data_IF_130989343757
#
_entry.id   IF_130989343757
#
_cell.length_a   1.000
_cell.length_b   1.000
_cell.length_c   1.000
_cell.angle_alpha   90.00
_cell.angle_beta   90.00
_cell.angle_gamma   90.00
#
_symmetry.space_group_name_H-M   'P 1'
#
loop_
_entity.id
_entity.type
_entity.pdbx_description
1 polymer ?
#
# COMPACT_ATOMS: atom_id res chain seq x y z
N UNK A 1 8.11 13.78 11.46
CA UNK A 1 6.51 13.71 11.70
C UNK A 1 5.90 15.21 11.59
N UNK A 2 6.50 16.20 11.87
CA UNK A 2 5.56 17.53 12.08
C UNK A 2 5.24 18.03 10.09
N UNK A 3 6.01 17.88 9.56
CA UNK A 3 5.41 17.93 7.75
C UNK A 3 4.13 17.09 7.62
N UNK A 4 4.51 16.08 8.03
CA UNK A 4 3.34 14.78 7.75
C UNK A 4 1.69 14.91 8.37
N UNK A 5 2.13 15.86 9.56
CA UNK A 5 1.03 16.00 10.36
C UNK A 5 0.40 17.27 10.14
N UNK A 6 1.42 18.61 9.69
CA UNK A 6 0.59 19.42 8.75
C UNK A 6 0.11 19.64 7.15
N UNK A 7 0.26 18.16 6.69
CA UNK A 7 -0.30 18.23 5.45
C UNK A 7 -0.80 16.75 5.20
N UNK A 8 -1.97 16.78 5.85
CA UNK A 8 -2.96 15.63 6.00
C UNK A 8 -3.11 15.45 4.41
N UNK A 9 -3.63 15.94 3.67
CA UNK A 9 -4.16 16.09 1.96
C UNK A 9 -3.11 15.14 1.10
N UNK A 10 -1.95 15.76 1.71
CA UNK A 10 -1.15 15.06 0.93
C UNK A 10 -0.47 13.65 1.24
N UNK A 11 -0.61 13.42 2.35
CA UNK A 11 -0.27 11.53 3.11
C UNK A 11 -1.37 11.30 2.72
N UNK A 12 -2.94 11.28 2.65
CA UNK A 12 -4.25 10.45 1.88
C UNK A 12 -4.08 10.85 0.80
N UNK A 13 -3.49 11.14 -0.41
CA UNK A 13 -3.14 11.00 -1.58
C UNK A 13 -1.80 10.23 -2.18
N UNK A 14 -0.76 10.37 -1.14
CA UNK A 14 -0.14 9.43 -1.17
C UNK A 14 -0.19 7.83 -0.82
N UNK A 15 -1.47 7.73 0.37
CA UNK A 15 -1.90 6.46 0.57
C UNK A 15 -3.01 5.65 -0.18
N UNK A 16 -3.35 6.92 -1.22
CA UNK A 16 -4.51 6.45 -2.50
C UNK A 16 -3.23 6.38 -3.41
N UNK A 17 -2.38 6.87 -3.88
CA UNK A 17 -1.36 6.26 -4.96
C UNK A 17 -0.77 5.12 -4.87
N UNK A 18 -0.32 4.94 -4.02
CA UNK A 18 0.26 3.59 -3.10
C UNK A 18 -0.59 2.37 -3.20
N UNK A 19 -1.83 2.65 -2.59
CA UNK A 19 -3.15 1.60 -2.33
C UNK A 19 -3.65 1.18 -3.91
N UNK A 20 -3.93 2.20 -4.78
CA UNK A 20 -4.09 1.91 -6.39
C UNK A 20 -2.44 1.07 -7.02
N UNK A 21 -1.46 1.50 -6.96
CA UNK A 21 -0.28 0.84 -7.10
C UNK A 21 -0.33 -0.22 -6.29
N UNK A 22 -0.47 -1.05 -5.07
CA UNK A 22 -0.81 -2.22 -4.59
C UNK A 22 -1.46 -2.74 -5.56
N UNK A 23 -2.47 -2.50 -5.42
CA UNK A 23 -3.86 -3.12 -6.30
C UNK A 23 -3.73 -3.72 -7.64
N UNK A 24 -3.14 -2.82 -8.39
CA UNK A 24 -2.42 -3.15 -9.91
C UNK A 24 -1.47 -4.34 -10.00
N UNK A 25 -0.57 -4.42 -9.13
CA UNK A 25 0.14 -5.23 -8.20
C UNK A 25 -0.69 -6.50 -7.87
N UNK A 26 -1.25 -6.85 -7.62
CA UNK A 26 -1.95 -7.85 -6.94
C UNK A 26 -2.35 -8.13 -8.10
N UNK A 27 -3.60 -7.42 -9.31
CA UNK A 27 -4.25 -8.12 -10.36
C UNK A 27 -2.99 -8.81 -11.42
N UNK A 28 -2.05 -7.85 -11.54
CA UNK A 28 -1.24 -8.52 -12.14
C UNK A 28 -0.82 -9.51 -11.83
N UNK A 29 -0.19 -9.87 -10.88
CA UNK A 29 0.30 -10.89 -10.18
C UNK A 29 -0.70 -11.70 -10.60
N UNK A 30 -2.13 -11.95 -10.64
CA UNK A 30 -3.25 -12.80 -10.70
C UNK A 30 -3.05 -13.40 -12.33
N UNK A 31 -2.96 -12.32 -13.38
CA UNK A 31 -2.68 -12.47 -14.64
C UNK A 31 -1.83 -13.91 -14.84
N UNK A 32 -0.76 -13.76 -13.97
CA UNK A 32 0.20 -14.53 -13.90
C UNK A 32 0.14 -16.04 -12.95
N UNK A 33 -1.37 -16.36 -12.99
CA UNK A 33 -1.54 -17.65 -12.09
C UNK A 33 -0.95 -19.00 -12.79
N UNK A 34 -0.14 -19.74 -12.19
CA UNK A 34 0.71 -20.91 -12.15
C UNK A 34 2.40 -20.68 -12.13
N UNK A 35 2.74 -19.01 -12.06
CA UNK A 35 3.76 -19.17 -11.93
C UNK A 35 4.30 -18.50 -10.86
N UNK A 36 5.33 -18.60 -10.37
CA UNK A 36 6.08 -18.46 -9.01
C UNK A 36 6.61 -17.01 -9.12
N UNK A 37 6.95 -16.08 -10.44
CA UNK A 37 6.66 -15.22 -10.58
C UNK A 37 5.71 -14.21 -10.17
N UNK A 38 4.43 -14.47 -10.75
CA UNK A 38 2.90 -13.97 -10.20
C UNK A 38 2.55 -13.93 -8.58
N UNK A 39 3.03 -14.98 -8.12
CA UNK A 39 2.95 -15.08 -6.82
C UNK A 39 3.45 -14.37 -5.96
N UNK A 40 4.76 -14.24 -6.17
CA UNK A 40 6.21 -12.95 -5.92
C UNK A 40 5.14 -11.78 -5.74
N UNK A 41 4.68 -10.94 -7.24
CA UNK A 41 4.09 -9.78 -7.07
C UNK A 41 3.02 -10.07 -6.30
N UNK A 42 2.27 -10.77 -6.11
CA UNK A 42 0.96 -10.83 -5.10
C UNK A 42 1.06 -10.36 -4.29
N UNK A 43 2.20 -11.73 -3.53
CA UNK A 43 2.88 -11.36 -2.34
C UNK A 43 3.27 -9.79 -1.96
N UNK A 44 4.18 -9.63 -2.75
CA UNK A 44 4.69 -7.69 -2.71
C UNK A 44 3.40 -6.68 -2.97
N UNK A 45 2.64 -7.03 -3.70
CA UNK A 45 1.18 -5.89 -3.53
C UNK A 45 0.47 -6.13 -2.22
N UNK A 46 0.21 -7.31 -1.88
CA UNK A 46 -0.10 -7.59 -0.32
C UNK A 46 0.36 -6.51 0.66
N UNK A 47 1.74 -7.08 0.62
CA UNK A 47 2.90 -6.40 1.65
C UNK A 47 2.65 -4.97 1.47
N UNK A 48 2.67 -4.50 0.52
CA UNK A 48 2.36 -3.07 0.16
C UNK A 48 1.19 -2.57 0.93
N UNK A 49 -0.09 -2.68 0.54
CA UNK A 49 -1.27 -3.29 1.07
C UNK A 49 -1.18 -2.70 2.28
N UNK A 50 -0.41 -3.85 3.39
CA UNK A 50 -0.27 -3.87 4.46
C UNK A 50 0.52 -2.37 5.04
N UNK A 51 2.04 -2.30 4.70
CA UNK A 51 2.28 -0.84 4.55
C UNK A 51 1.35 0.64 4.46
N UNK A 52 0.32 0.29 3.85
CA UNK A 52 -0.65 1.75 3.43
C UNK A 52 -1.33 1.36 4.61
N UNK A 53 -2.19 0.38 5.19
CA UNK A 53 -2.86 0.30 6.05
C UNK A 53 -1.96 0.94 7.48
N UNK A 54 -0.71 0.30 7.36
CA UNK A 54 -0.10 0.89 8.63
C UNK A 54 0.44 2.63 8.95
N UNK A 55 0.43 2.90 7.48
CA UNK A 55 0.70 4.80 7.68
C UNK A 55 -0.62 4.87 8.20
N UNK A 56 -1.79 4.85 7.58
CA UNK A 56 -3.20 4.68 7.90
C UNK A 56 -3.72 4.80 9.32
N UNK A 57 -3.03 3.61 9.78
CA UNK A 57 -2.76 3.71 11.18
C UNK A 57 -2.20 4.22 12.47
N UNK A 58 -1.11 4.82 11.73
CA UNK A 58 -0.11 5.74 12.69
C UNK A 58 -0.23 6.64 13.84
N UNK A 59 -1.57 7.35 13.18
CA UNK A 59 -2.17 8.41 13.55
C UNK A 59 -3.00 8.42 14.65
N UNK A 60 -3.86 6.96 14.78
CA UNK A 60 -4.88 6.50 15.93
C UNK A 60 -3.91 5.84 17.25
N UNK A 61 -2.32 5.75 16.98
CA UNK A 61 -1.94 4.99 17.65
C UNK A 61 -0.97 6.02 18.86
N UNK A 62 -0.64 7.82 18.42
CA UNK A 62 -0.83 8.41 19.60
C UNK A 62 -2.04 8.47 20.41
N UNK A 63 -1.77 7.83 21.53
CA UNK A 63 -2.85 7.89 22.91
C UNK A 63 -2.69 9.65 23.62
#
# INVERSE_FOLDING_TARGET
MQFWKEHPALRIVLMAVLFVLAMALVVAGWKMTGELAGLGIMVAGVALLLVVLALYNRPFQDK
#
